data_IF_887775050048
#
_entry.id   IF_887775050048
#
_cell.length_a   1.000
_cell.length_b   1.000
_cell.length_c   1.000
_cell.angle_alpha   90.00
_cell.angle_beta   90.00
_cell.angle_gamma   90.00
#
_symmetry.space_group_name_H-M   'P 1'
#
loop_
_entity.id
_entity.type
_entity.pdbx_description
1 polymer ?
#
# COMPACT_ATOMS: atom_id res chain seq x y z
N UNK A 1 -7.90 -14.16 18.75
CA UNK A 1 -7.09 -13.10 18.23
C UNK A 1 -7.15 -12.27 19.70
N UNK A 2 -5.44 -11.83 19.27
CA UNK A 2 -5.08 -11.04 20.73
C UNK A 2 -5.39 -9.65 20.94
N UNK A 3 -6.34 -8.79 20.99
CA UNK A 3 -6.81 -8.19 21.45
C UNK A 3 -6.29 -6.96 21.65
N UNK A 4 -4.62 -6.92 21.68
CA UNK A 4 -3.87 -5.93 21.91
C UNK A 4 -3.23 -5.77 20.64
N UNK A 5 -3.61 -6.73 19.19
CA UNK A 5 -2.91 -6.09 18.23
C UNK A 5 -3.92 -5.78 17.50
N UNK A 6 -3.22 -3.98 16.65
CA UNK A 6 -3.63 -3.52 16.00
C UNK A 6 -4.50 -3.83 14.70
N UNK A 7 -5.42 -3.36 14.27
CA UNK A 7 -5.89 -3.90 12.70
C UNK A 7 -5.62 -2.26 12.22
N UNK A 8 -4.98 -3.50 10.76
CA UNK A 8 -4.40 -2.75 9.72
C UNK A 8 -5.70 -2.38 8.49
N UNK A 9 -5.99 -0.88 8.19
CA UNK A 9 -6.98 -1.33 6.79
C UNK A 9 -5.58 -1.21 5.28
N UNK A 10 -5.87 -1.35 4.75
CA UNK A 10 -4.73 -1.73 3.38
C UNK A 10 -5.82 -1.36 2.05
N UNK A 11 -5.34 -0.43 1.12
CA UNK A 11 -6.25 0.33 0.29
C UNK A 11 -5.65 0.21 -1.27
N UNK A 12 -6.21 -0.28 -1.88
CA UNK A 12 -5.53 -0.73 -2.98
C UNK A 12 -6.50 0.08 -4.31
N UNK A 13 -6.01 0.62 -5.38
CA UNK A 13 -6.38 0.77 -6.69
C UNK A 13 -5.93 0.20 -7.71
N UNK A 14 -6.98 -0.87 -8.58
CA UNK A 14 -6.08 -1.65 -8.86
C UNK A 14 -7.06 -1.20 -10.65
N UNK A 15 -6.11 -1.20 -11.91
CA UNK A 15 -7.06 -0.75 -12.81
C UNK A 15 -5.78 -1.85 -13.93
N UNK A 16 -6.85 -2.77 -14.64
CA UNK A 16 -6.34 -4.12 -15.27
C UNK A 16 -5.28 -4.77 -14.56
N UNK A 17 -4.77 -5.06 -13.67
CA UNK A 17 -3.42 -5.30 -13.17
C UNK A 17 -3.51 -7.21 -12.77
N UNK A 18 -2.83 -7.30 -13.37
CA UNK A 18 -2.92 -9.09 -13.44
C UNK A 18 -2.31 -9.33 -11.94
N UNK A 19 -1.55 -8.37 -11.59
CA UNK A 19 -0.66 -8.86 -10.24
C UNK A 19 -1.65 -8.73 -9.05
N UNK A 20 -2.80 -7.68 -9.04
CA UNK A 20 -3.24 -7.87 -7.87
C UNK A 20 -3.99 -9.10 -6.91
N UNK A 21 -4.07 -10.07 -7.63
CA UNK A 21 -4.33 -11.20 -6.88
C UNK A 21 -3.26 -11.89 -6.22
N UNK A 22 -2.11 -11.43 -6.72
CA UNK A 22 -0.53 -12.10 -6.27
C UNK A 22 -0.45 -11.01 -5.08
N UNK A 23 -0.44 -9.92 -5.20
CA UNK A 23 -0.58 -8.86 -4.17
C UNK A 23 -1.40 -9.48 -3.26
N UNK A 24 -2.57 -9.51 -3.46
CA UNK A 24 -3.23 -10.01 -2.05
C UNK A 24 -3.17 -11.03 -1.06
N UNK A 25 -3.11 -12.09 -2.15
CA UNK A 25 -2.00 -13.17 -1.02
C UNK A 25 -0.60 -13.01 -0.45
N UNK A 26 0.05 -12.23 -1.12
CA UNK A 26 1.12 -12.01 -0.58
C UNK A 26 0.91 -11.23 0.94
N UNK A 27 -0.25 -10.73 1.18
CA UNK A 27 -0.08 -9.55 1.47
C UNK A 27 -0.58 -10.37 2.81
N UNK A 28 -1.16 -11.60 2.52
CA UNK A 28 -2.15 -12.32 3.54
C UNK A 28 -0.94 -13.85 4.23
N UNK A 29 -0.31 -14.01 3.33
CA UNK A 29 0.93 -15.10 3.41
C UNK A 29 1.65 -14.80 4.32
N UNK A 30 2.41 -13.10 4.22
CA UNK A 30 3.37 -12.76 4.56
C UNK A 30 3.09 -11.68 5.68
N UNK A 31 1.70 -11.53 6.06
CA UNK A 31 1.49 -11.46 7.37
C UNK A 31 1.90 -11.95 8.73
N UNK A 32 2.23 -11.39 9.82
CA UNK A 32 1.90 -12.16 11.16
C UNK A 32 0.58 -12.41 11.34
N UNK A 33 -0.28 -11.20 11.58
CA UNK A 33 -2.03 -11.18 11.87
C UNK A 33 -2.56 -10.81 10.80
N UNK A 34 -2.82 -12.03 9.59
CA UNK A 34 -3.57 -11.52 9.11
C UNK A 34 -5.09 -11.66 9.05
N UNK A 35 -5.40 -12.32 10.25
CA UNK A 35 -6.74 -11.66 10.42
C UNK A 35 -6.97 -10.35 10.79
N UNK A 36 -6.23 -9.80 11.26
CA UNK A 36 -5.81 -8.06 11.41
C UNK A 36 -6.39 -6.85 10.37
N UNK A 37 -6.01 -7.93 9.51
CA UNK A 37 -5.83 -7.10 7.82
C UNK A 37 -7.16 -7.20 7.77
N UNK A 38 -7.78 -5.65 6.89
CA UNK A 38 -8.83 -5.47 6.07
C UNK A 38 -8.37 -4.50 4.74
N UNK A 39 -9.22 -4.87 3.82
CA UNK A 39 -8.75 -4.54 2.67
C UNK A 39 -9.93 -3.81 1.79
N UNK A 40 -9.82 -2.55 1.47
CA UNK A 40 -10.55 -1.56 0.59
C UNK A 40 -10.08 -1.76 -0.65
N UNK A 41 -10.59 -2.12 -1.87
CA UNK A 41 -10.43 -2.25 -3.38
C UNK A 41 -11.02 -1.77 -3.96
N UNK A 42 -10.22 -0.71 -4.90
CA UNK A 42 -11.22 -0.46 -5.95
C UNK A 42 -10.54 -0.96 -7.23
N UNK A 43 -11.24 -1.80 -7.86
CA UNK A 43 -10.99 -2.53 -8.84
C UNK A 43 -11.65 -2.23 -10.36
N UNK A 44 -10.58 -1.81 -11.15
CA UNK A 44 -11.01 -1.59 -12.69
C UNK A 44 -10.85 -2.55 -13.60
N UNK A 45 -11.48 -2.94 -14.11
CA UNK A 45 -11.68 -4.06 -14.60
C UNK A 45 -12.00 -4.34 -16.36
N UNK A 46 -10.99 -4.81 -16.84
CA UNK A 46 -11.50 -4.93 -18.41
C UNK A 46 -11.88 -6.33 -18.62
N UNK A 47 -12.98 -6.38 -19.27
CA UNK A 47 -13.54 -7.77 -19.70
C UNK A 47 -13.29 -8.20 -20.46
N UNK A 48 -12.40 -8.33 -21.22
CA UNK A 48 -11.34 -8.87 -22.26
C UNK A 48 -10.26 -8.99 -21.99
N UNK A 49 -9.46 -8.88 -20.75
CA UNK A 49 -8.83 -9.41 -19.65
C UNK A 49 -8.58 -10.02 -18.24
N UNK A 50 -9.67 -10.75 -17.93
CA UNK A 50 -10.53 -11.08 -16.53
C UNK A 50 -9.41 -11.81 -15.63
N UNK A 51 -9.62 -11.25 -14.50
CA UNK A 51 -8.63 -11.42 -13.44
C UNK A 51 -9.33 -12.15 -12.02
N UNK A 52 -9.34 -13.40 -12.04
CA UNK A 52 -9.65 -13.83 -11.19
C UNK A 52 -9.70 -13.89 -9.44
N UNK A 53 -10.67 -13.11 -8.52
CA UNK A 53 -10.79 -12.24 -7.75
C UNK A 53 -11.87 -13.28 -6.48
N UNK A 54 -12.59 -14.33 -6.95
CA UNK A 54 -13.85 -15.22 -6.74
C UNK A 54 -13.52 -15.42 -4.76
N UNK A 55 -12.45 -16.13 -5.08
CA UNK A 55 -11.76 -16.15 -3.30
C UNK A 55 -11.87 -15.11 -2.21
N UNK A 56 -11.53 -13.77 -2.94
CA UNK A 56 -11.34 -13.02 -2.19
C UNK A 56 -12.79 -12.34 -1.78
N UNK A 57 -13.93 -12.22 -2.57
CA UNK A 57 -15.17 -11.57 -2.68
C UNK A 57 -15.69 -12.59 -1.16
N UNK A 58 -15.72 -13.61 -1.15
CA UNK A 58 -16.16 -14.34 -0.11
C UNK A 58 -15.85 -13.89 1.71
N UNK A 59 -14.53 -13.77 1.25
CA UNK A 59 -13.46 -13.33 2.70
C UNK A 59 -13.94 -11.97 2.95
N UNK A 60 -14.70 -12.02 4.11
CA UNK A 60 -15.33 -10.47 4.73
C UNK A 60 -14.25 -9.90 4.75
N UNK A 61 -12.72 -9.91 5.33
CA UNK A 61 -11.59 -9.31 5.00
C UNK A 61 -12.01 -8.07 4.22
N UNK A 62 -12.37 -8.84 2.71
CA UNK A 62 -12.23 -7.81 1.73
C UNK A 62 -13.73 -6.70 1.42
N UNK A 63 -13.37 -5.72 0.99
CA UNK A 63 -14.46 -5.03 0.25
C UNK A 63 -14.18 -4.82 -0.89
N UNK A 64 -14.41 -4.70 -1.94
CA UNK A 64 -14.49 -4.34 -2.98
C UNK A 64 -15.48 -3.53 -3.92
N UNK A 65 -14.99 -2.23 -4.45
CA UNK A 65 -16.12 -1.49 -5.64
C UNK A 65 -15.37 -1.87 -6.74
N UNK A 66 -16.19 -2.15 -7.75
CA UNK A 66 -15.83 -2.69 -9.15
C UNK A 66 -16.33 -1.75 -10.46
N UNK A 67 -15.84 -1.43 -10.97
CA UNK A 67 -16.25 -0.88 -11.88
C UNK A 67 -15.30 -1.13 -13.42
N UNK A 68 -15.77 -0.83 -14.39
CA UNK A 68 -15.42 -1.07 -15.92
C UNK A 68 -14.54 0.06 -16.17
N UNK A 69 -13.64 -0.26 -17.01
CA UNK A 69 -11.99 0.77 -17.29
C UNK A 69 -12.81 1.66 -18.32
N UNK A 70 -13.92 1.78 -18.67
CA UNK A 70 -14.67 3.07 -19.26
C UNK A 70 -15.36 4.00 -17.78
N UNK A 71 -15.40 3.27 -16.97
CA UNK A 71 -15.99 4.29 -15.80
C UNK A 71 -15.15 4.74 -15.12
N UNK A 72 -13.77 4.36 -15.68
CA UNK A 72 -12.57 5.02 -15.16
C UNK A 72 -12.12 6.46 -15.10
N UNK A 73 -12.26 7.49 -13.65
CA UNK A 73 -11.76 8.70 -13.38
C UNK A 73 -10.22 8.59 -13.31
N UNK A 74 -9.60 7.77 -13.07
CA UNK A 74 -8.20 7.78 -12.64
C UNK A 74 -7.41 7.43 -11.22
N UNK A 75 -6.32 7.18 -11.35
CA UNK A 75 -5.61 6.51 -10.14
C UNK A 75 -6.02 7.37 -8.43
N UNK A 76 -6.18 8.56 -8.89
CA UNK A 76 -6.75 9.50 -7.23
C UNK A 76 -8.09 9.08 -7.07
N UNK A 77 -8.78 9.36 -8.00
CA UNK A 77 -10.23 8.59 -7.86
C UNK A 77 -10.63 6.92 -7.47
N UNK A 78 -9.99 6.17 -7.86
CA UNK A 78 -9.93 5.18 -7.69
C UNK A 78 -9.45 4.58 -6.11
N UNK A 79 -8.14 5.56 -5.74
CA UNK A 79 -7.62 5.40 -4.47
C UNK A 79 -8.88 6.19 -3.73
N UNK A 80 -9.35 7.16 -3.50
CA UNK A 80 -10.66 7.81 -2.71
C UNK A 80 -11.30 6.99 -2.92
N UNK A 81 -11.99 5.87 -3.63
CA UNK A 81 -12.89 4.88 -3.54
C UNK A 81 -12.71 3.88 -2.37
N UNK A 82 -11.59 3.33 -2.60
CA UNK A 82 -10.66 2.13 -1.85
C UNK A 82 -10.94 2.67 -0.64
N UNK A 83 -10.69 4.32 -0.05
CA UNK A 83 -10.07 4.87 0.94
C UNK A 83 -12.39 4.97 1.96
N UNK A 84 -13.00 4.91 1.18
CA UNK A 84 -14.54 4.75 1.79
C UNK A 84 -14.42 3.49 2.56
N UNK A 85 -13.91 2.73 2.10
CA UNK A 85 -13.82 1.01 3.01
C UNK A 85 -13.71 1.46 4.38
N UNK A 86 -12.79 2.33 4.40
CA UNK A 86 -11.88 2.06 5.96
C UNK A 86 -13.38 2.31 6.99
N UNK A 87 -13.22 1.78 8.14
CA UNK A 87 -14.20 1.82 9.34
C UNK A 87 -13.64 1.49 11.02
N UNK A 88 -12.90 2.34 10.91
CA UNK A 88 -11.73 3.05 12.19
C UNK A 88 -10.92 1.69 12.31
N UNK A 89 -10.33 1.36 11.50
CA UNK A 89 -9.32 0.55 11.75
C UNK A 89 -7.95 1.28 12.35
N UNK A 90 -7.04 0.68 12.96
CA UNK A 90 -5.96 1.75 13.63
C UNK A 90 -5.05 2.42 12.99
N UNK A 91 -4.73 1.86 11.86
CA UNK A 91 -3.48 1.96 10.84
C UNK A 91 -4.38 2.41 9.12
N UNK A 92 -4.14 2.94 8.72
CA UNK A 92 -4.22 2.36 7.16
C UNK A 92 -2.95 2.72 6.44
N UNK A 93 -2.68 1.89 5.62
CA UNK A 93 -1.94 1.71 4.56
C UNK A 93 -2.49 1.78 3.00
N UNK A 94 -1.96 2.37 2.29
CA UNK A 94 -2.07 2.24 0.79
C UNK A 94 -1.14 1.51 0.15
N UNK A 95 -1.11 0.83 -1.01
CA UNK A 95 -0.20 -0.29 -1.42
C UNK A 95 -0.78 0.13 -3.14
N UNK A 96 -0.11 -0.16 -4.24
CA UNK A 96 -0.46 -0.45 -5.03
C UNK A 96 -0.58 -1.82 -5.78
N UNK A 97 -1.45 -2.44 -6.65
CA UNK A 97 -1.79 -3.55 -6.86
C UNK A 97 -0.71 -4.64 -7.03
N UNK A 98 0.59 -4.17 -7.72
CA UNK A 98 1.43 -4.71 -7.66
C UNK A 98 2.32 -5.14 -6.51
N UNK A 99 2.46 -5.18 -6.16
CA UNK A 99 3.13 -5.23 -4.38
C UNK A 99 3.96 -6.58 -4.26
N UNK A 100 5.28 -6.91 -3.68
CA UNK A 100 5.03 -8.15 -2.59
C UNK A 100 5.58 -7.49 -1.02
N UNK A 101 5.29 -8.04 -0.57
CA UNK A 101 5.71 -7.99 0.94
C UNK A 101 6.62 -8.65 1.69
N UNK A 102 7.39 -8.21 2.86
CA UNK A 102 8.06 -8.62 3.51
C UNK A 102 7.81 -9.78 4.28
N UNK A 103 8.17 -10.77 4.48
CA UNK A 103 7.59 -11.81 6.23
C UNK A 103 7.30 -10.45 7.19
N UNK A 104 6.46 -10.94 7.70
CA UNK A 104 5.81 -9.94 8.90
C UNK A 104 5.85 -8.46 9.07
N UNK A 105 5.43 -7.76 7.66
CA UNK A 105 5.58 -6.88 7.01
C UNK A 105 4.27 -5.78 7.88
N UNK A 106 3.45 -6.20 8.68
CA UNK A 106 2.40 -5.98 8.92
C UNK A 106 2.65 -5.31 10.70
N UNK A 107 3.38 -6.39 11.41
CA UNK A 107 4.05 -5.56 12.65
C UNK A 107 5.21 -5.14 12.38
N UNK A 108 6.11 -5.14 11.90
CA UNK A 108 6.85 -4.68 11.38
C UNK A 108 6.67 -2.80 11.19
N UNK A 109 5.53 -2.62 9.79
CA UNK A 109 5.18 -1.36 10.00
C UNK A 109 4.61 -0.91 11.20
N UNK A 110 3.47 -1.67 12.24
CA UNK A 110 3.15 -1.01 13.84
C UNK A 110 3.92 -0.55 14.35
N UNK A 111 5.04 -1.30 14.45
CA UNK A 111 6.32 -1.21 15.87
C UNK A 111 7.01 0.17 15.12
N UNK A 112 7.78 0.11 13.70
CA UNK A 112 7.60 1.64 13.03
C UNK A 112 6.80 2.42 13.15
N UNK A 113 5.80 3.14 13.27
CA UNK A 113 4.68 3.74 13.33
C UNK A 113 4.64 4.27 14.96
N UNK A 114 4.74 2.97 15.76
CA UNK A 114 4.86 3.50 17.25
C UNK A 114 6.14 3.77 17.88
N UNK A 115 7.43 3.80 16.85
CA UNK A 115 8.68 4.46 17.48
C UNK A 115 8.75 6.18 16.82
N UNK A 116 7.39 6.20 15.85
CA UNK A 116 7.45 7.91 15.78
C UNK A 116 7.21 8.78 16.57
N UNK A 117 7.95 10.07 17.12
CA UNK A 117 7.97 10.94 17.89
C UNK A 117 6.83 11.82 17.30
N UNK A 118 5.47 11.21 17.22
CA UNK A 118 3.96 12.19 16.72
C UNK A 118 3.19 11.70 16.59
N UNK A 119 1.96 12.72 16.99
CA UNK A 119 0.54 11.78 17.65
C UNK A 119 0.19 11.59 16.47
N UNK A 120 0.37 11.44 15.03
CA UNK A 120 -0.59 11.17 13.71
C UNK A 120 0.91 11.14 12.72
N UNK A 121 1.34 9.96 13.48
CA UNK A 121 2.36 9.95 12.52
C UNK A 121 1.61 9.31 10.84
N UNK A 122 3.00 9.80 9.64
CA UNK A 122 2.90 9.14 8.76
C UNK A 122 4.26 8.87 7.78
N UNK A 123 3.65 7.94 7.55
CA UNK A 123 5.24 7.30 6.71
C UNK A 123 5.04 6.47 5.33
N UNK A 124 6.00 7.35 4.44
CA UNK A 124 5.44 7.07 2.99
C UNK A 124 7.34 6.46 2.83
N UNK A 125 7.29 5.10 2.01
CA UNK A 125 8.35 5.07 0.93
C UNK A 125 8.05 4.59 -0.85
N UNK A 126 9.54 4.79 -1.13
CA UNK A 126 9.43 3.93 -2.57
C UNK A 126 9.48 2.30 -2.56
N UNK A 127 8.91 1.45 -2.60
CA UNK A 127 9.01 0.22 -2.78
C UNK A 127 9.84 -0.05 -3.51
N UNK A 128 10.61 -0.92 -3.32
CA UNK A 128 12.34 -1.97 -4.26
C UNK A 128 10.92 -2.21 -5.40
N UNK A 129 11.75 -2.44 -6.63
CA UNK A 129 11.42 -3.01 -8.03
C UNK A 129 11.27 -4.27 -7.97
N UNK A 130 10.53 -5.08 -8.28
CA UNK A 130 10.92 -6.39 -8.67
C UNK A 130 10.54 -6.41 -9.85
N UNK A 131 10.84 -7.95 -10.45
CA UNK A 131 10.64 -8.21 -11.59
C UNK A 131 10.12 -9.64 -11.68
N UNK A 132 9.06 -10.52 -13.13
CA UNK A 132 8.71 -11.87 -12.96
C UNK A 132 10.07 -12.52 -13.22
N UNK A 133 10.40 -13.50 -12.82
CA UNK A 133 11.32 -14.71 -13.46
C UNK A 133 10.28 -15.51 -14.56
N UNK A 134 10.98 -15.20 -15.67
CA UNK A 134 10.42 -15.82 -16.55
C UNK A 134 10.19 -17.50 -16.57
N UNK A 135 11.36 -17.90 -15.84
CA UNK A 135 11.26 -19.46 -15.69
C UNK A 135 10.43 -19.99 -14.85
N UNK A 136 10.70 -19.06 -13.72
CA UNK A 136 10.06 -19.73 -12.75
C UNK A 136 9.00 -18.78 -12.01
N UNK A 137 8.48 -18.13 -12.72
CA UNK A 137 7.15 -17.35 -12.07
C UNK A 137 7.46 -16.58 -10.75
N UNK A 138 8.69 -16.74 -10.20
CA UNK A 138 8.84 -16.05 -9.11
C UNK A 138 9.34 -14.60 -9.12
N UNK A 139 8.80 -13.54 -8.50
CA UNK A 139 9.16 -12.31 -8.00
C UNK A 139 10.23 -12.47 -7.97
N UNK A 140 11.27 -11.88 -8.35
CA UNK A 140 12.79 -11.11 -8.13
C UNK A 140 12.77 -9.63 -8.15
N UNK A 141 13.35 -9.60 -6.97
CA UNK A 141 13.86 -8.13 -6.42
C UNK A 141 15.38 -7.42 -6.88
N UNK A 142 14.84 -6.64 -8.04
CA UNK A 142 15.62 -6.30 -8.93
C UNK A 142 16.38 -5.10 -8.22
N UNK A 143 16.39 -4.56 -7.06
CA UNK A 143 17.10 -3.64 -6.58
C UNK A 143 16.98 -3.50 -5.06
N UNK A 144 17.93 -3.61 -4.54
CA UNK A 144 18.12 -3.94 -2.84
C UNK A 144 18.45 -3.15 -1.66
N UNK A 145 17.35 -1.73 -2.16
CA UNK A 145 17.21 -0.46 -1.00
C UNK A 145 15.71 -0.45 -1.34
N UNK A 146 15.36 -0.09 -0.03
CA UNK A 146 14.36 0.52 0.46
C UNK A 146 14.83 2.03 0.48
N UNK A 147 14.50 2.47 -0.21
CA UNK A 147 15.13 3.93 -0.47
C UNK A 147 13.46 4.75 0.32
N UNK A 148 13.66 5.52 1.79
CA UNK A 148 12.92 6.41 2.19
C UNK A 148 13.09 7.71 1.15
N UNK A 149 12.60 8.47 0.74
CA UNK A 149 12.20 9.62 0.02
C UNK A 149 12.04 10.52 1.14
N UNK A 150 13.11 11.47 1.55
CA UNK A 150 13.48 12.59 3.06
C UNK A 150 12.54 13.89 1.61
N UNK A 151 10.79 14.03 1.82
CA UNK A 151 10.61 15.27 1.46
C UNK A 151 11.30 16.25 2.52
N UNK A 152 12.11 16.41 1.72
CA UNK A 152 12.73 18.25 2.14
C UNK A 152 11.96 19.44 2.18
N UNK A 153 12.37 20.28 3.18
CA UNK A 153 11.16 21.30 3.13
C UNK A 153 10.42 22.03 1.98
N UNK A 154 9.19 21.76 1.62
CA UNK A 154 9.28 22.47 -0.17
C UNK A 154 8.99 23.66 -0.06
N UNK A 155 9.04 24.45 1.10
CA UNK A 155 9.30 25.68 0.93
C UNK A 155 10.45 26.91 0.73
N UNK A 156 11.68 25.60 0.52
CA UNK A 156 13.03 26.14 -0.46
C UNK A 156 13.52 25.15 -1.52
N UNK A 157 12.11 24.78 -2.10
CA UNK A 157 12.01 24.07 -3.39
C UNK A 157 11.29 25.11 -4.79
N UNK A 158 11.99 25.81 -5.37
CA UNK A 158 12.03 26.56 -6.66
C UNK A 158 11.77 25.51 -8.10
N UNK A 159 12.56 24.24 -7.97
CA UNK A 159 12.90 23.30 -8.79
C UNK A 159 12.40 22.38 -8.85
N UNK A 160 11.17 21.49 -9.45
CA UNK A 160 10.95 20.22 -9.88
C UNK A 160 11.64 19.49 -10.09
N UNK A 161 12.75 18.87 -9.24
CA UNK A 161 13.22 17.53 -9.47
C UNK A 161 13.55 16.79 -8.30
N UNK A 162 13.11 15.25 -8.99
CA UNK A 162 12.81 14.29 -7.86
C UNK A 162 14.05 14.33 -7.02
N UNK A 163 14.05 14.28 -5.79
CA UNK A 163 15.37 14.10 -4.99
C UNK A 163 15.22 12.65 -4.86
N UNK A 164 15.73 11.99 -5.77
CA UNK A 164 16.25 10.78 -4.94
C UNK A 164 17.90 10.76 -4.42
N UNK A 165 18.18 10.38 -3.35
CA UNK A 165 18.94 9.96 -3.00
C UNK A 165 19.43 8.99 -3.05
N UNK A 166 20.48 8.25 -3.93
CA UNK A 166 20.51 7.29 -3.95
C UNK A 166 21.85 6.25 -3.56
N UNK A 167 22.59 6.84 -2.65
CA UNK A 167 22.96 6.17 -1.54
C UNK A 167 23.13 5.88 -0.25
N UNK A 168 21.96 6.21 0.39
CA UNK A 168 22.05 6.06 1.54
C UNK A 168 20.78 4.87 2.60
N UNK A 169 20.98 4.05 3.37
CA UNK A 169 19.70 3.46 4.18
C UNK A 169 18.61 4.79 4.33
N UNK A 170 17.43 4.77 4.40
CA UNK A 170 16.60 5.35 4.94
C UNK A 170 16.16 4.86 5.88
N UNK A 171 16.53 5.88 7.02
CA UNK A 171 15.81 5.70 8.29
C UNK A 171 14.86 6.11 8.06
N UNK A 172 13.55 5.70 7.98
CA UNK A 172 11.98 6.19 7.27
C UNK A 172 11.89 7.39 8.39
N UNK A 173 11.59 8.47 7.89
CA UNK A 173 11.53 9.78 8.43
C UNK A 173 9.90 10.36 8.61
N UNK A 174 9.26 10.39 9.88
CA UNK A 174 8.17 10.77 9.88
C UNK A 174 7.81 12.27 9.47
N UNK A 175 7.12 12.77 8.84
CA UNK A 175 6.56 13.80 7.86
C UNK A 175 5.59 13.89 9.13
N UNK A 176 6.07 15.17 10.04
CA UNK A 176 5.03 15.64 10.67
C UNK A 176 4.07 16.68 9.57
N UNK A 177 2.42 16.10 9.56
CA UNK A 177 1.38 16.95 8.58
C UNK A 177 1.19 18.32 9.33
N UNK A 178 1.49 19.60 9.29
CA UNK A 178 0.83 20.49 9.59
C UNK A 178 -0.37 21.09 8.43
N UNK A 179 -0.79 20.72 7.62
CA UNK A 179 -1.77 20.28 6.96
C UNK A 179 -3.46 20.07 7.17
N UNK A 180 -3.63 19.92 8.23
CA UNK A 180 -5.04 19.54 8.98
C UNK A 180 -5.56 20.25 10.30
N UNK A 181 -4.78 21.44 10.40
CA UNK A 181 -5.06 22.47 11.37
C UNK A 181 -5.64 23.55 11.12
N UNK A 182 -6.48 23.60 10.21
CA UNK A 182 -6.75 25.03 9.50
C UNK A 182 -8.53 25.03 8.64
N UNK A 183 -9.30 24.32 9.30
CA UNK A 183 -10.46 24.32 8.64
C UNK A 183 -11.69 24.24 9.85
#
# INVERSE_FOLDING_TARGET
>A
MDPTQPKIFVSIASYCDPELPRTLDDCLATARYPENLRFGICWQYDATNPIELARFKDDARFRFSVHSIQESEGGSWARNIAQTFWDGEDYALQIDSHMALAPAWDASLVRMMRSLPADKPLATMIAPLFRMDDNSGLRKQTDLGIRATRLADWREQTNWQPWFDWGRPALGHAIRNRFLSGM
#
